data_IF_423034817940
#
_entry.id   IF_423034817940
#
_cell.length_a   1.000
_cell.length_b   1.000
_cell.length_c   1.000
_cell.angle_alpha   90.00
_cell.angle_beta   90.00
_cell.angle_gamma   90.00
#
_symmetry.space_group_name_H-M   'P 1'
#
loop_
_entity.id
_entity.type
_entity.pdbx_description
1 polymer ?
#
# COMPACT_ATOMS: atom_id res chain seq x y z
N UNK A 1 -11.60 -29.89 10.10
CA UNK A 1 -10.36 -28.73 9.95
C UNK A 1 -9.25 -29.54 8.34
N UNK A 2 -9.50 -28.74 7.27
CA UNK A 2 -8.51 -28.60 6.47
C UNK A 2 -6.97 -28.18 6.56
N UNK A 3 -5.66 -28.76 5.70
CA UNK A 3 -4.90 -28.76 6.02
C UNK A 3 -4.67 -26.92 5.86
N UNK A 4 -4.11 -26.28 7.46
CA UNK A 4 -4.00 -24.28 7.27
C UNK A 4 -5.07 -24.01 8.11
N UNK A 5 -6.16 -24.74 8.08
CA UNK A 5 -7.33 -23.98 8.81
C UNK A 5 -6.61 -23.76 10.59
N UNK A 6 -6.84 -22.35 11.16
CA UNK A 6 -6.46 -22.44 12.82
C UNK A 6 -7.95 -22.24 12.91
N UNK A 7 -8.48 -22.96 13.87
CA UNK A 7 -9.82 -22.94 14.70
C UNK A 7 -9.55 -21.61 15.29
N UNK A 8 -10.42 -20.24 15.63
CA UNK A 8 -9.76 -18.97 16.40
C UNK A 8 -10.93 -18.83 17.71
N UNK A 9 -10.27 -19.94 18.56
CA UNK A 9 -10.63 -19.70 19.94
C UNK A 9 -10.04 -18.78 21.06
N UNK A 10 -10.74 -18.75 22.19
CA UNK A 10 -10.39 -17.51 23.00
C UNK A 10 -8.88 -17.66 23.55
N UNK A 11 -8.36 -19.01 23.93
CA UNK A 11 -7.26 -19.05 24.72
C UNK A 11 -6.21 -18.76 23.58
N UNK A 12 -6.42 -19.08 22.37
CA UNK A 12 -5.45 -18.65 20.98
C UNK A 12 -5.61 -17.15 20.52
N UNK A 13 -6.65 -16.44 21.11
CA UNK A 13 -6.81 -14.81 21.03
C UNK A 13 -5.82 -14.54 22.49
N UNK A 14 -6.42 -14.86 23.18
CA UNK A 14 -5.33 -14.44 24.30
C UNK A 14 -3.90 -14.56 24.40
N UNK A 15 -3.28 -15.50 23.79
CA UNK A 15 -1.66 -16.12 23.73
C UNK A 15 -1.47 -15.11 22.53
N UNK A 16 -1.91 -14.35 21.87
CA UNK A 16 -1.85 -13.39 20.63
C UNK A 16 -1.58 -12.15 20.72
N UNK A 17 -3.16 -12.02 21.64
CA UNK A 17 -2.72 -10.36 22.67
C UNK A 17 -1.79 -10.38 23.39
N UNK A 18 -1.10 -11.59 24.03
CA UNK A 18 -0.37 -11.90 25.21
C UNK A 18 1.00 -11.00 24.35
N UNK A 19 1.11 -11.51 22.94
CA UNK A 19 2.80 -12.21 22.55
C UNK A 19 2.43 -10.58 21.27
N UNK A 20 1.68 -10.07 21.26
CA UNK A 20 1.54 -8.13 20.90
C UNK A 20 2.38 -7.51 21.58
N UNK A 21 1.43 -7.24 23.09
CA UNK A 21 2.01 -6.98 24.37
C UNK A 21 3.38 -7.00 24.30
N UNK A 22 3.53 -8.03 24.74
CA UNK A 22 5.25 -8.30 24.82
C UNK A 22 6.18 -8.00 23.93
N UNK A 23 6.16 -7.56 22.85
CA UNK A 23 6.63 -7.33 21.77
C UNK A 23 6.47 -5.38 21.42
N UNK A 24 5.52 -5.76 22.27
CA UNK A 24 4.89 -3.66 22.04
C UNK A 24 4.40 -3.44 20.29
N UNK A 25 3.82 -4.73 20.23
CA UNK A 25 2.86 -4.52 18.46
C UNK A 25 1.36 -3.95 18.92
N UNK A 26 1.58 -2.72 18.59
CA UNK A 26 -0.13 -1.91 18.50
C UNK A 26 -0.67 -2.32 17.00
N UNK A 27 -1.72 -3.16 17.06
CA UNK A 27 -2.66 -3.19 15.78
C UNK A 27 -3.86 -2.13 15.78
N UNK A 28 -3.90 -1.47 14.40
CA UNK A 28 -5.44 -0.89 14.69
C UNK A 28 -6.22 -1.27 13.17
N UNK A 29 -7.52 -1.22 13.29
CA UNK A 29 -8.35 -1.88 12.18
C UNK A 29 -9.03 -0.68 11.62
N UNK A 30 -8.93 -0.72 10.12
CA UNK A 30 -9.96 -0.01 9.47
C UNK A 30 -11.16 -0.30 8.62
N UNK A 31 -12.20 0.20 8.64
CA UNK A 31 -13.46 -0.88 6.98
C UNK A 31 -13.50 0.80 6.94
N UNK A 32 -14.01 0.82 5.56
CA UNK A 32 -15.07 1.72 4.76
C UNK A 32 -14.27 2.14 3.43
N UNK A 33 -14.67 3.21 2.27
CA UNK A 33 -14.58 3.75 1.49
C UNK A 33 -13.05 4.05 1.72
N UNK A 34 -12.01 4.33 0.67
CA UNK A 34 -10.59 5.64 0.50
C UNK A 34 -11.35 6.51 0.97
N UNK A 35 -12.50 7.39 0.56
CA UNK A 35 -12.65 8.24 0.41
C UNK A 35 -12.52 8.97 2.71
N UNK A 36 -13.25 7.59 3.04
CA UNK A 36 -13.50 7.96 4.65
C UNK A 36 -12.33 7.49 5.62
N UNK A 37 -10.81 7.29 4.61
CA UNK A 37 -9.83 6.64 5.49
C UNK A 37 -9.07 7.88 6.26
N UNK A 38 -9.21 8.39 7.32
CA UNK A 38 -7.96 9.11 8.10
C UNK A 38 -6.99 8.69 8.69
N UNK A 39 -5.96 8.77 8.48
CA UNK A 39 -4.93 8.06 9.02
C UNK A 39 -3.80 9.01 9.67
N UNK A 40 -4.12 9.15 10.50
CA UNK A 40 -3.46 10.41 11.63
C UNK A 40 -1.98 10.13 11.22
N UNK A 41 -0.91 9.28 11.06
CA UNK A 41 0.12 9.28 11.02
C UNK A 41 1.10 8.65 9.99
N UNK A 42 2.12 9.42 9.79
CA UNK A 42 3.02 8.66 8.42
C UNK A 42 3.09 7.56 8.79
N UNK A 43 3.76 6.39 8.26
CA UNK A 43 4.25 5.13 8.21
C UNK A 43 5.63 5.25 7.32
N UNK A 44 6.75 4.20 8.07
CA UNK A 44 7.85 3.61 7.18
C UNK A 44 7.58 3.11 6.28
N UNK A 45 6.72 1.69 5.81
CA UNK A 45 6.13 0.99 5.26
C UNK A 45 4.87 1.41 4.95
N UNK A 46 4.55 1.41 3.57
CA UNK A 46 3.29 1.22 3.05
C UNK A 46 3.09 0.28 1.94
N UNK A 47 2.24 -0.66 2.04
CA UNK A 47 2.20 -1.86 0.90
C UNK A 47 0.58 -1.78 0.46
N UNK A 48 0.62 -1.56 -0.65
CA UNK A 48 -0.76 -2.13 -1.75
C UNK A 48 -0.69 -3.43 -2.42
N UNK A 49 -1.42 -4.09 -2.61
CA UNK A 49 -1.46 -5.22 -3.68
C UNK A 49 -3.28 -5.00 -3.77
N UNK A 50 -2.77 -4.91 -5.77
CA UNK A 50 -4.25 -5.24 -6.72
C UNK A 50 -5.69 -4.30 -6.06
N UNK A 51 -4.69 -3.01 -5.76
CA UNK A 51 -6.27 -2.17 -5.63
C UNK A 51 -6.05 -0.94 -6.71
N UNK A 52 -5.43 -1.45 -7.65
CA UNK A 52 -5.50 0.10 -8.86
C UNK A 52 -6.54 -0.39 -10.02
N UNK A 53 -7.31 -1.51 -9.77
CA UNK A 53 -8.04 -2.35 -10.63
C UNK A 53 -9.26 -0.71 -10.96
N UNK A 54 -9.28 0.38 -10.23
CA UNK A 54 -10.88 0.75 -10.37
C UNK A 54 -10.49 2.35 -10.73
N UNK A 55 -10.46 2.73 -12.02
CA UNK A 55 -10.41 4.44 -12.55
C UNK A 55 -11.02 5.09 -11.47
N UNK A 56 -12.11 5.23 -10.59
CA UNK A 56 -13.17 5.80 -10.05
C UNK A 56 -11.94 6.21 -8.86
N UNK A 57 -11.42 5.31 -8.17
CA UNK A 57 -10.93 4.88 -6.77
C UNK A 57 -9.59 5.36 -6.61
N UNK A 58 -8.91 5.81 -7.67
CA UNK A 58 -7.72 6.55 -8.03
C UNK A 58 -7.73 7.33 -7.07
N UNK A 59 -8.37 8.41 -7.43
CA UNK A 59 -7.76 9.75 -6.46
C UNK A 59 -7.73 9.52 -5.17
N UNK A 60 -8.94 8.79 -4.77
CA UNK A 60 -9.20 8.97 -3.39
C UNK A 60 -7.57 7.57 -2.57
N UNK A 61 -7.64 6.73 -3.39
CA UNK A 61 -6.37 6.23 -2.70
C UNK A 61 -5.16 6.67 -3.32
N UNK A 62 -4.63 7.92 -4.25
CA UNK A 62 -3.59 8.03 -4.20
C UNK A 62 -3.19 9.23 -2.54
N UNK A 63 -4.52 10.09 -2.44
CA UNK A 63 -4.69 10.77 -1.74
C UNK A 63 -4.49 9.89 -0.17
N UNK A 64 -4.59 8.55 -0.41
CA UNK A 64 -4.41 7.81 1.14
C UNK A 64 -2.83 7.68 1.55
N UNK A 65 -2.30 7.16 0.07
CA UNK A 65 -1.09 6.74 0.16
C UNK A 65 -0.38 7.92 0.72
N UNK A 66 -0.51 9.15 -0.06
CA UNK A 66 0.04 10.47 0.01
C UNK A 66 0.10 10.98 1.50
N UNK A 67 -1.48 10.75 2.24
CA UNK A 67 -1.35 11.12 3.78
C UNK A 67 -0.43 10.31 4.74
N UNK A 68 0.06 8.82 4.27
CA UNK A 68 1.10 8.18 4.70
C UNK A 68 2.63 7.92 4.32
N UNK A 69 2.94 9.13 3.99
CA UNK A 69 4.21 9.03 3.38
C UNK A 69 4.54 10.39 3.89
N UNK A 70 5.63 9.93 4.35
CA UNK A 70 6.76 11.19 4.37
C UNK A 70 7.20 11.76 3.42
N UNK A 71 7.23 13.12 3.23
CA UNK A 71 8.05 13.93 2.06
C UNK A 71 9.49 13.35 1.77
N UNK A 72 9.48 13.10 -0.22
CA UNK A 72 10.52 12.43 -0.54
C UNK A 72 10.36 12.48 -1.60
N UNK A 73 11.85 12.70 -2.29
CA UNK A 73 11.83 13.04 -3.53
C UNK A 73 12.59 11.92 -4.69
N UNK A 74 12.13 11.64 -5.78
CA UNK A 74 12.69 10.42 -6.58
C UNK A 74 14.14 10.23 -6.53
N UNK A 75 14.99 11.40 -6.62
CA UNK A 75 16.13 11.29 -6.70
C UNK A 75 17.13 11.07 -5.38
N UNK A 76 16.52 10.65 -4.04
CA UNK A 76 16.98 10.52 -2.67
C UNK A 76 17.19 9.03 -3.39
N UNK A 77 18.56 8.33 -3.24
CA UNK A 77 18.84 7.31 -2.93
C UNK A 77 18.24 6.26 -2.09
N UNK A 78 18.40 6.82 -0.66
CA UNK A 78 17.45 6.14 0.44
C UNK A 78 15.89 6.48 0.52
N UNK A 79 15.06 6.95 -0.30
CA UNK A 79 14.16 6.94 -0.20
C UNK A 79 13.36 5.71 0.11
N UNK A 80 12.54 5.56 1.66
CA UNK A 80 12.20 4.98 2.34
C UNK A 80 13.21 3.67 3.09
N UNK A 81 14.34 4.25 3.25
CA UNK A 81 15.60 3.74 3.85
C UNK A 81 16.09 4.32 5.08
N UNK A 82 15.60 5.54 4.72
CA UNK A 82 16.63 6.84 5.82
C UNK A 82 15.45 6.92 6.81
N UNK A 83 15.40 7.53 8.22
CA UNK A 83 14.69 8.08 9.46
C UNK A 83 13.68 8.88 8.56
N UNK A 84 12.76 8.91 8.89
CA UNK A 84 11.42 9.91 8.45
C UNK A 84 11.80 10.20 7.30
N UNK A 85 11.37 8.71 6.52
CA UNK A 85 11.19 8.23 5.24
C UNK A 85 10.27 6.88 4.94
N UNK A 86 9.25 7.17 3.59
CA UNK A 86 8.34 5.98 3.64
C UNK A 86 9.20 5.33 2.55
N UNK A 87 8.52 3.64 2.30
CA UNK A 87 8.71 3.27 1.07
C UNK A 87 7.68 2.90 1.25
N UNK A 88 6.99 3.55 -0.44
CA UNK A 88 5.65 2.75 -0.65
C UNK A 88 5.43 2.01 -1.89
N UNK A 89 4.78 0.97 -1.53
CA UNK A 89 4.87 -0.25 -2.88
C UNK A 89 3.48 -0.63 -3.42
N UNK A 90 3.49 -0.12 -4.52
CA UNK A 90 1.94 -0.38 -4.79
C UNK A 90 1.90 -1.63 -5.95
N UNK A 91 2.18 -3.37 -5.59
CA UNK A 91 1.99 -4.31 -6.54
C UNK A 91 0.46 -4.59 -7.71
N UNK A 92 0.36 -4.39 -8.56
CA UNK A 92 -0.59 -4.34 -9.37
C UNK A 92 -0.29 -4.97 -10.78
N UNK A 93 -1.36 -5.66 -11.24
CA UNK A 93 -1.54 -5.76 -12.32
C UNK A 93 -1.61 -4.82 -14.00
N UNK A 94 -0.86 -4.40 -14.92
CA UNK A 94 -0.38 -3.64 -15.70
C UNK A 94 -1.83 -3.35 -16.37
N UNK A 95 -2.58 -3.83 -16.37
CA UNK A 95 -4.16 -4.03 -16.44
C UNK A 95 -5.22 -5.07 -16.20
N UNK A 96 -6.71 -4.22 -15.94
CA UNK A 96 -7.26 -5.14 -15.70
C UNK A 96 -8.53 -4.54 -16.17
N UNK A 97 -9.14 -5.88 -17.42
CA UNK A 97 -10.30 -6.09 -18.48
C UNK A 97 -11.44 -5.43 -17.81
N UNK A 98 -12.16 -5.05 -18.45
CA UNK A 98 -13.86 -4.80 -17.97
C UNK A 98 -13.72 -3.16 -17.40
N UNK A 99 -12.72 -3.46 -15.65
CA UNK A 99 -12.86 -1.94 -15.34
C UNK A 99 -12.06 -1.02 -15.56
N UNK A 100 -10.98 -1.19 -16.37
CA UNK A 100 -10.13 -0.13 -17.25
C UNK A 100 -8.57 0.42 -16.55
N UNK A 101 -8.86 -0.15 -14.86
CA UNK A 101 -7.94 0.62 -14.37
C UNK A 101 -6.30 -0.24 -14.60
N UNK A 102 -5.45 -0.34 -13.40
CA UNK A 102 -3.88 -0.90 -14.08
C UNK A 102 -2.70 0.32 -13.47
N UNK A 103 -1.64 -0.21 -14.08
CA UNK A 103 -0.67 0.31 -13.69
C UNK A 103 -0.38 1.65 -14.01
N UNK A 104 -0.66 1.45 -15.36
CA UNK A 104 -0.38 3.27 -16.30
C UNK A 104 -1.68 3.96 -16.10
N UNK A 105 -2.52 3.87 -15.04
CA UNK A 105 -3.75 4.70 -14.81
C UNK A 105 -3.45 5.19 -13.25
N UNK A 106 -3.28 3.70 -12.53
CA UNK A 106 -2.16 4.18 -11.34
C UNK A 106 -0.90 5.57 -11.08
N UNK A 107 -0.16 5.49 -12.16
CA UNK A 107 0.65 6.22 -12.27
C UNK A 107 0.18 7.55 -13.12
N UNK A 108 -0.52 7.89 -13.61
CA UNK A 108 -1.01 8.83 -14.33
C UNK A 108 -1.92 9.92 -13.44
N UNK A 109 -2.68 9.14 -12.14
CA UNK A 109 -3.15 9.65 -10.86
C UNK A 109 -2.40 10.09 -10.17
N UNK A 110 -1.46 9.67 -9.84
CA UNK A 110 -0.11 9.97 -9.06
C UNK A 110 0.55 11.21 -9.08
N UNK A 111 0.87 10.92 -10.46
CA UNK A 111 1.67 12.49 -11.09
C UNK A 111 0.34 13.71 -11.27
N UNK A 112 -0.53 13.74 -11.18
CA UNK A 112 -1.52 14.64 -11.37
C UNK A 112 -1.55 15.30 -10.24
N UNK A 113 -1.41 14.25 -8.87
CA UNK A 113 -1.12 14.63 -7.22
C UNK A 113 0.18 14.94 -6.73
N UNK A 114 0.87 14.94 -8.32
CA UNK A 114 2.69 16.15 -7.97
C UNK A 114 3.25 14.40 -6.91
N UNK A 115 2.23 13.18 -7.19
CA UNK A 115 3.78 11.83 -6.75
C UNK A 115 4.73 11.88 -8.17
N UNK A 116 5.73 10.95 -7.54
CA UNK A 116 6.71 10.70 -8.65
C UNK A 116 6.53 9.23 -8.01
N UNK A 117 6.94 8.11 -9.20
CA UNK A 117 7.21 6.72 -8.85
C UNK A 117 8.20 6.70 -9.68
N UNK A 118 8.46 5.04 -9.25
CA UNK A 118 9.92 4.21 -9.90
C UNK A 118 9.25 2.74 -9.51
N UNK A 119 9.36 2.02 -11.05
CA UNK A 119 9.44 0.91 -11.49
C UNK A 119 10.52 0.00 -10.48
N UNK A 120 9.49 -0.96 -9.42
CA UNK A 120 10.83 -1.89 -9.08
C UNK A 120 10.73 -3.26 -9.48
N UNK A 121 9.81 -3.41 -10.15
CA UNK A 121 9.76 -4.92 -10.33
C UNK A 121 8.74 -5.59 -11.39
N UNK A 122 9.04 -6.28 -12.79
CA UNK A 122 7.59 -6.52 -13.72
C UNK A 122 7.73 -8.23 -13.69
N UNK A 123 6.40 -8.69 -13.85
CA UNK A 123 6.66 -9.89 -14.05
C UNK A 123 5.73 -10.28 -15.68
N UNK A 124 6.40 -10.60 -16.67
CA UNK A 124 5.66 -10.49 -17.85
C UNK A 124 5.10 -12.05 -18.48
N UNK A 125 4.62 -13.09 -17.62
CA UNK A 125 3.67 -14.09 -17.48
C UNK A 125 2.55 -14.01 -17.94
N UNK A 126 1.63 -14.25 -18.60
CA UNK A 126 -0.01 -14.12 -18.78
C UNK A 126 -0.08 -12.48 -18.74
N UNK A 127 -1.47 -11.84 -18.12
CA UNK A 127 -1.48 -10.64 -17.67
C UNK A 127 0.00 -10.15 -17.03
N UNK A 128 0.37 -8.95 -17.47
CA UNK A 128 1.73 -8.47 -17.24
C UNK A 128 1.50 -8.63 -15.27
N UNK A 129 2.36 -8.05 -14.54
CA UNK A 129 2.40 -7.30 -13.54
C UNK A 129 3.60 -6.46 -13.43
N UNK A 130 3.26 -5.33 -12.19
CA UNK A 130 4.65 -4.39 -11.73
C UNK A 130 4.55 -4.25 -10.30
N UNK A 131 5.52 -3.77 -9.56
CA UNK A 131 5.65 -3.28 -8.02
C UNK A 131 5.98 -1.88 -8.49
N UNK A 132 5.19 -0.92 -7.97
CA UNK A 132 5.73 0.43 -8.08
C UNK A 132 5.97 0.80 -7.02
N UNK A 133 7.18 1.49 -6.92
CA UNK A 133 7.32 2.82 -5.41
C UNK A 133 6.89 3.46 -6.17
N UNK A 134 6.14 4.56 -5.02
CA UNK A 134 5.96 6.04 -5.05
C UNK A 134 6.02 6.89 -3.81
N UNK A 135 6.06 7.85 -4.06
CA UNK A 135 6.87 9.10 -2.94
C UNK A 135 5.92 10.69 -3.25
N UNK A 136 6.11 11.33 -2.56
CA UNK A 136 5.36 13.04 -3.06
C UNK A 136 5.97 13.95 -1.99
N UNK A 137 7.09 15.02 -2.81
CA UNK A 137 7.63 16.08 -1.69
C UNK A 137 7.12 17.01 -1.41
N UNK A 138 5.97 16.99 -1.34
CA UNK A 138 4.66 17.82 -0.01
C UNK A 138 4.07 17.02 0.84
#
# INVERSE_FOLDING_TARGET
>A
MEPGELEVDEDLLLKFQHALASHQIELRFFYGDWDSLRLANRADLVLSSETVYSLSSLPSLCRVLHSLCWPTSKDQQDAGMAPNSTLCLVAAKVLYFGVGGGVDAFVRELEIQGGWHSLKRTQVMGVGRAVIQAGWLT
#
